data_IF_018871400080
#
_entry.id   IF_018871400080
#
_cell.length_a   1.000
_cell.length_b   1.000
_cell.length_c   1.000
_cell.angle_alpha   90.00
_cell.angle_beta   90.00
_cell.angle_gamma   90.00
#
_symmetry.space_group_name_H-M   'P 1'
#
loop_
_entity.id
_entity.type
_entity.pdbx_description
1 polymer ?
#
# COMPACT_ATOMS: atom_id res chain seq x y z
N UNK A 1 37.07 4.15 36.20
CA UNK A 1 36.25 3.32 36.61
C UNK A 1 35.35 2.68 35.39
N UNK A 2 35.44 1.60 34.59
CA UNK A 2 34.90 0.52 33.55
C UNK A 2 33.71 1.24 33.49
N UNK A 3 32.97 1.91 32.64
CA UNK A 3 31.47 1.64 31.79
C UNK A 3 30.79 0.50 31.84
N UNK A 4 29.66 -0.11 32.12
CA UNK A 4 29.30 -1.49 31.27
C UNK A 4 28.42 -1.53 30.29
N UNK A 5 28.67 -2.29 29.66
CA UNK A 5 27.40 -2.16 27.98
C UNK A 5 26.08 -2.18 28.74
N UNK A 6 25.56 -1.70 28.38
CA UNK A 6 23.82 -1.77 28.27
C UNK A 6 23.65 -3.27 28.42
N UNK A 7 22.31 -3.98 29.09
CA UNK A 7 22.36 -5.37 29.66
C UNK A 7 21.58 -6.18 28.63
N UNK A 8 20.74 -4.92 28.08
CA UNK A 8 19.73 -5.72 27.13
C UNK A 8 19.24 -4.46 25.74
N UNK A 9 18.95 -5.37 25.09
CA UNK A 9 18.57 -4.58 23.44
C UNK A 9 17.36 -3.34 23.84
N UNK A 10 16.36 -3.47 25.15
CA UNK A 10 15.32 -2.52 25.23
C UNK A 10 15.76 -1.08 26.45
N UNK A 11 17.16 -1.52 26.64
CA UNK A 11 17.56 -0.04 27.57
C UNK A 11 17.74 1.35 26.99
N UNK A 12 17.96 1.24 25.58
CA UNK A 12 17.61 2.43 24.79
C UNK A 12 16.62 2.94 23.99
N UNK A 13 15.10 2.02 24.60
CA UNK A 13 14.14 1.95 23.63
C UNK A 13 13.05 3.54 24.53
N UNK A 14 12.67 3.92 23.98
CA UNK A 14 11.67 5.17 24.89
C UNK A 14 10.30 4.28 25.28
N UNK A 15 10.05 5.01 26.24
CA UNK A 15 8.98 4.25 27.66
C UNK A 15 7.99 5.07 27.88
N UNK A 16 6.86 4.69 27.28
CA UNK A 16 5.22 5.40 27.48
C UNK A 16 4.70 4.67 28.91
N UNK A 17 4.39 5.06 29.81
CA UNK A 17 3.55 4.97 30.67
C UNK A 17 2.31 4.99 30.53
N UNK A 18 1.11 3.97 30.01
CA UNK A 18 -0.07 3.74 29.97
C UNK A 18 -0.95 3.55 31.25
N UNK A 19 -2.06 4.25 31.30
CA UNK A 19 -3.23 4.35 32.18
C UNK A 19 -4.57 3.17 31.53
N UNK A 20 -4.41 1.49 32.25
CA UNK A 20 -5.34 0.72 31.52
C UNK A 20 -6.67 0.78 32.32
N UNK A 21 -7.87 0.69 31.97
CA UNK A 21 -9.29 0.63 32.86
C UNK A 21 -8.87 -0.79 32.89
N UNK A 22 -9.74 -1.38 34.12
CA UNK A 22 -9.97 -2.54 35.13
C UNK A 22 -9.83 -3.64 33.73
N UNK A 23 -9.09 -5.06 34.09
CA UNK A 23 -9.27 -6.39 33.47
C UNK A 23 -8.46 -6.13 31.90
N UNK A 24 -8.20 -4.54 31.43
CA UNK A 24 -7.38 -4.79 30.05
C UNK A 24 -6.31 -5.19 30.11
N UNK A 25 -5.61 -5.29 31.32
CA UNK A 25 -3.86 -5.61 31.65
C UNK A 25 -4.04 -7.40 31.22
N UNK A 26 -4.95 -7.79 32.16
CA UNK A 26 -5.16 -9.39 31.46
C UNK A 26 -5.58 -9.94 30.58
N UNK A 27 -6.93 -9.27 29.88
CA UNK A 27 -6.90 -9.63 28.41
C UNK A 27 -5.51 -9.02 27.73
N UNK A 28 -5.15 -8.66 27.87
CA UNK A 28 -3.61 -8.12 26.83
C UNK A 28 -2.72 -9.12 27.01
N UNK A 29 -2.37 -9.60 28.24
CA UNK A 29 -1.29 -10.86 28.52
C UNK A 29 -2.36 -12.49 28.14
N UNK A 30 -3.19 -12.37 28.12
CA UNK A 30 -4.03 -13.69 27.25
C UNK A 30 -3.93 -13.33 26.27
N UNK A 31 -3.92 -12.40 25.34
CA UNK A 31 -4.02 -12.41 23.74
C UNK A 31 -2.25 -12.84 23.51
N UNK A 32 -1.55 -12.03 24.02
CA UNK A 32 0.10 -12.31 23.58
C UNK A 32 0.52 -14.04 24.46
N UNK A 33 -0.16 -14.40 25.22
CA UNK A 33 0.45 -15.78 25.59
C UNK A 33 -0.18 -16.54 24.26
N UNK A 34 -1.62 -16.27 23.21
CA UNK A 34 -1.97 -17.20 22.61
C UNK A 34 -1.33 -16.44 21.34
N UNK A 35 -0.53 -15.16 21.19
CA UNK A 35 0.07 -15.40 20.45
C UNK A 35 1.77 -15.87 20.12
N UNK A 36 2.10 -15.64 21.37
CA UNK A 36 3.77 -16.80 21.76
C UNK A 36 4.29 -15.35 21.86
N UNK A 37 3.91 -14.24 22.08
CA UNK A 37 4.88 -12.90 22.18
C UNK A 37 5.01 -12.32 23.54
N UNK A 38 5.79 -11.61 24.54
CA UNK A 38 5.74 -10.72 25.24
C UNK A 38 4.39 -9.73 25.27
N UNK A 39 3.94 -9.25 26.58
CA UNK A 39 2.66 -8.02 26.48
C UNK A 39 3.25 -6.82 26.07
N UNK A 40 4.08 -6.55 26.03
CA UNK A 40 4.90 -5.95 25.24
C UNK A 40 4.81 -5.24 23.66
N UNK A 41 5.11 -6.31 23.44
CA UNK A 41 5.34 -6.85 21.81
C UNK A 41 3.43 -7.26 21.57
N UNK A 42 3.07 -7.44 21.88
CA UNK A 42 1.59 -7.23 21.91
C UNK A 42 0.69 -6.06 21.79
N UNK A 43 1.40 -5.22 22.66
CA UNK A 43 0.81 -3.67 23.04
C UNK A 43 1.29 -3.07 21.36
N UNK A 44 2.81 -3.20 21.08
CA UNK A 44 3.22 -2.44 20.02
C UNK A 44 2.44 -2.79 18.94
N UNK A 45 2.65 -4.39 18.71
CA UNK A 45 1.64 -4.48 17.37
C UNK A 45 0.95 -3.76 16.90
N UNK A 46 0.00 -4.14 18.15
CA UNK A 46 -1.78 -3.10 17.93
C UNK A 46 -1.66 -2.23 17.70
N UNK A 47 -0.60 -1.42 18.00
CA UNK A 47 -0.62 0.70 18.23
C UNK A 47 0.08 0.78 16.63
N UNK A 48 1.23 0.30 16.09
CA UNK A 48 1.07 0.19 14.70
C UNK A 48 0.51 -0.33 14.07
N UNK A 49 -0.80 -1.74 13.93
CA UNK A 49 -1.59 -1.74 13.07
C UNK A 49 -2.75 -0.27 13.30
N UNK A 50 -3.07 -0.22 14.61
CA UNK A 50 -3.92 0.77 14.82
C UNK A 50 -3.83 2.23 14.41
N UNK A 51 -2.66 2.74 14.64
CA UNK A 51 -2.38 3.99 13.88
C UNK A 51 -1.91 3.83 12.39
N UNK A 52 -1.42 2.61 11.96
CA UNK A 52 -1.43 2.73 10.56
C UNK A 52 -0.01 3.11 10.13
N UNK A 53 0.49 2.46 9.10
CA UNK A 53 1.51 3.12 8.42
C UNK A 53 1.62 4.64 7.51
N UNK A 54 1.28 5.70 8.26
CA UNK A 54 0.23 6.59 7.45
C UNK A 54 1.12 6.86 6.24
N UNK A 55 2.91 6.66 6.60
CA UNK A 55 3.91 6.44 5.17
C UNK A 55 3.21 5.26 4.33
N UNK A 56 2.62 4.29 4.34
CA UNK A 56 2.04 3.23 3.33
C UNK A 56 0.83 3.42 2.72
N UNK A 57 0.20 4.70 3.21
CA UNK A 57 -1.13 4.51 2.95
C UNK A 57 -1.10 5.94 2.09
N UNK A 58 -0.04 6.79 2.50
CA UNK A 58 0.57 7.96 1.42
C UNK A 58 1.13 7.42 -0.23
N UNK A 59 2.47 6.18 0.04
CA UNK A 59 2.91 5.14 -0.57
C UNK A 59 1.94 4.94 -1.38
N UNK A 60 0.95 3.98 -1.20
CA UNK A 60 -0.20 3.24 -2.10
C UNK A 60 -0.52 4.85 -2.63
N UNK A 61 -1.43 6.23 -2.30
CA UNK A 61 -1.69 6.85 -3.17
C UNK A 61 -1.05 7.81 -3.92
N UNK A 62 0.31 7.58 -3.69
CA UNK A 62 1.58 8.03 -4.65
C UNK A 62 1.32 7.42 -5.80
N UNK A 63 1.76 6.17 -5.38
CA UNK A 63 1.65 5.11 -6.18
C UNK A 63 0.51 4.77 -7.23
N UNK A 64 -0.69 5.24 -7.05
CA UNK A 64 -1.74 5.70 -7.69
C UNK A 64 -1.89 6.17 -8.43
N UNK A 65 -1.58 7.81 -8.25
CA UNK A 65 -1.40 9.08 -8.72
C UNK A 65 -0.57 8.25 -10.35
N UNK A 66 0.54 7.75 -10.42
CA UNK A 66 1.61 7.64 -10.85
C UNK A 66 1.10 6.69 -12.05
N UNK A 67 0.11 5.72 -11.77
CA UNK A 67 -0.52 4.82 -12.54
C UNK A 67 -1.76 5.52 -12.93
N UNK A 68 -2.06 6.31 -12.40
CA UNK A 68 -3.77 7.27 -13.25
C UNK A 68 -2.77 7.93 -14.35
N UNK A 69 -2.08 8.83 -13.97
CA UNK A 69 -1.29 9.62 -15.22
C UNK A 69 -0.71 8.58 -16.41
N UNK A 70 -0.35 7.45 -16.33
CA UNK A 70 0.26 6.48 -17.20
C UNK A 70 -0.90 6.25 -18.23
N UNK A 71 -1.94 5.06 -17.44
CA UNK A 71 -3.58 5.09 -18.23
C UNK A 71 -3.81 6.25 -18.88
N UNK A 72 -3.80 7.55 -18.05
CA UNK A 72 -4.44 8.82 -19.24
C UNK A 72 -3.39 8.97 -20.45
N UNK A 73 -2.35 8.52 -20.54
CA UNK A 73 -1.47 8.55 -21.88
C UNK A 73 -1.84 7.41 -22.68
N UNK A 74 -2.49 6.59 -21.93
CA UNK A 74 -2.81 5.50 -23.22
C UNK A 74 -4.18 5.66 -23.83
N UNK A 75 -5.47 6.86 -23.24
CA UNK A 75 -6.46 6.89 -23.95
C UNK A 75 -6.13 7.49 -25.16
N UNK A 76 -5.89 8.19 -25.30
CA UNK A 76 -5.57 9.31 -26.72
C UNK A 76 -4.93 8.06 -28.29
N UNK A 77 -3.61 7.21 -27.63
CA UNK A 77 -3.40 6.55 -28.26
C UNK A 77 -4.40 5.35 -29.06
N UNK A 78 -5.40 4.88 -28.36
CA UNK A 78 -6.65 4.26 -28.60
C UNK A 78 -6.89 5.12 -29.55
N UNK A 79 -7.50 5.85 -28.84
CA UNK A 79 -8.60 6.92 -30.37
C UNK A 79 -7.79 6.92 -31.55
N UNK A 80 -6.19 7.28 -31.81
CA UNK A 80 -5.84 7.27 -33.19
C UNK A 80 -5.85 5.72 -33.54
N UNK A 81 -5.16 5.04 -33.01
CA UNK A 81 -5.52 3.69 -33.73
C UNK A 81 -7.31 3.17 -34.04
N UNK A 82 -8.04 3.53 -33.39
CA UNK A 82 -9.61 3.68 -33.80
C UNK A 82 -9.74 4.20 -35.12
N UNK A 83 -9.43 5.35 -35.52
CA UNK A 83 -9.26 6.62 -36.32
C UNK A 83 -8.86 5.94 -37.09
N UNK A 84 -7.54 5.57 -37.21
CA UNK A 84 -6.20 5.15 -38.47
C UNK A 84 -6.98 3.41 -38.83
N UNK A 85 -8.06 2.97 -37.89
CA UNK A 85 -8.54 1.33 -38.39
C UNK A 85 -9.64 1.66 -38.98
N UNK A 86 -10.48 2.81 -38.78
CA UNK A 86 -11.63 3.21 -39.84
C UNK A 86 -11.55 3.78 -41.04
N UNK A 87 -10.03 4.72 -40.88
CA UNK A 87 -9.63 5.67 -42.70
C UNK A 87 -9.17 4.11 -43.49
N UNK A 88 -8.23 2.79 -42.95
CA UNK A 88 -8.13 1.51 -43.67
C UNK A 88 -9.44 1.25 -43.90
N UNK A 89 -10.68 0.62 -43.14
CA UNK A 89 -11.84 0.31 -43.77
C UNK A 89 -12.50 0.70 -45.05
N UNK A 90 -12.25 2.30 -44.77
CA UNK A 90 -12.84 3.10 -45.86
C UNK A 90 -12.29 2.70 -47.29
N UNK A 91 -10.86 3.04 -47.22
CA UNK A 91 -10.23 2.82 -48.32
C UNK A 91 -9.93 1.28 -48.39
N UNK A 92 -10.16 0.58 -48.08
CA UNK A 92 -10.48 -1.12 -48.59
C UNK A 92 -11.83 -1.07 -48.68
N UNK A 93 -13.10 -0.55 -48.79
CA UNK A 93 -14.25 -0.35 -49.52
C UNK A 93 -14.04 0.34 -50.85
N UNK A 94 -13.56 1.21 -50.72
CA UNK A 94 -13.28 1.89 -51.93
C UNK A 94 -12.45 1.43 -52.91
N UNK A 95 -11.51 0.96 -52.68
CA UNK A 95 -10.76 -0.17 -53.51
C UNK A 95 -11.72 -1.56 -54.01
N UNK A 96 -12.62 -2.02 -53.48
CA UNK A 96 -12.96 -2.82 -53.85
C UNK A 96 -14.50 -2.45 -54.78
N UNK A 97 -15.07 -1.40 -54.68
CA UNK A 97 -16.62 -1.00 -55.27
C UNK A 97 -15.96 -0.59 -56.52
N UNK A 98 -14.27 -0.14 -56.84
CA UNK A 98 -13.82 0.77 -57.78
C UNK A 98 -13.32 -0.61 -59.29
N UNK A 99 -13.57 -1.80 -58.95
CA UNK A 99 -13.61 -3.12 -59.95
C UNK A 99 -14.87 -3.90 -60.08
N UNK A 100 -15.81 -3.31 -59.78
CA UNK A 100 -17.10 -3.67 -60.29
C UNK A 100 -16.80 -3.77 -61.97
N UNK A 101 -16.54 -5.01 -63.34
CA UNK A 101 -17.11 -4.93 -64.35
C UNK A 101 -18.55 -4.24 -64.70
#
# INVERSE_FOLDING_TARGET
>A
MAKRAPKSPSLGLDKFNVRLPPGLRDRLHALAKANGRSANAELVDRLEKSIGDIDDTKKLLAGMSDLVLEIAKLVPRSADVAREAEKLRKLQKDQFDGNAP
#
